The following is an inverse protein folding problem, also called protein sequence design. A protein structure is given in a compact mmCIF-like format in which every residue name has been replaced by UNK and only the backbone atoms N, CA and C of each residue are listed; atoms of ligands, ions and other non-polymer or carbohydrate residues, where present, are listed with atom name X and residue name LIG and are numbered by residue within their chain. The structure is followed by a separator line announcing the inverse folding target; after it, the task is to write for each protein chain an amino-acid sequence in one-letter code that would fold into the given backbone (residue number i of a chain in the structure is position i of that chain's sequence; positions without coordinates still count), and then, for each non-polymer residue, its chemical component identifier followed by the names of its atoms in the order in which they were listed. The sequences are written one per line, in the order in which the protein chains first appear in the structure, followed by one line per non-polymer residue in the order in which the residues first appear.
data_IF_850270611461
#
_entry.id   IF_850270611461
#
_cell.length_a   1.000
_cell.length_b   1.000
_cell.length_c   1.000
_cell.angle_alpha   90.00
_cell.angle_beta   90.00
_cell.angle_gamma   90.00
#
_symmetry.space_group_name_H-M   'P 1'
#
loop_
_entity.id
_entity.type
_entity.pdbx_description
1 polymer ?
#
# COMPACT_ATOMS: atom_id res chain seq x y z
N UNK A 1 25.53 52.38 47.34
CA UNK A 1 24.64 51.98 47.30
C UNK A 1 24.08 51.43 46.01
N UNK A 2 23.82 52.85 45.40
CA UNK A 2 23.22 52.94 43.91
C UNK A 2 24.34 52.19 42.72
N UNK A 3 25.28 52.41 43.05
CA UNK A 3 26.69 51.87 41.59
C UNK A 3 26.30 50.32 41.95
N UNK A 4 26.08 49.39 43.14
CA UNK A 4 25.93 48.60 43.10
C UNK A 4 24.73 47.81 42.79
N UNK A 5 23.45 48.67 43.15
CA UNK A 5 22.16 48.09 42.57
C UNK A 5 22.44 48.18 41.25
N UNK A 6 22.82 49.50 40.66
CA UNK A 6 22.42 49.44 39.18
C UNK A 6 23.29 48.41 38.66
N UNK A 7 24.53 47.56 38.68
CA UNK A 7 25.55 46.96 38.26
C UNK A 7 24.41 45.30 38.62
N UNK A 8 23.52 45.40 39.70
CA UNK A 8 23.00 43.67 39.71
C UNK A 8 22.07 44.11 38.95
N UNK A 9 21.57 45.47 38.44
CA UNK A 9 20.08 45.48 37.19
C UNK A 9 20.96 44.93 35.61
N UNK A 10 22.18 45.94 35.59
CA UNK A 10 22.69 45.30 34.34
C UNK A 10 22.78 43.97 34.26
N UNK A 11 23.17 43.19 35.35
CA UNK A 11 23.88 42.01 35.07
C UNK A 11 22.61 40.73 34.80
N UNK A 12 21.32 41.26 35.86
CA UNK A 12 19.80 41.01 35.14
C UNK A 12 19.40 41.41 34.16
N UNK A 13 19.49 42.33 33.25
CA UNK A 13 18.95 42.57 31.74
C UNK A 13 20.18 41.95 31.26
N UNK A 14 21.42 41.72 31.18
CA UNK A 14 22.09 41.01 30.03
C UNK A 14 22.14 39.58 30.60
N UNK A 15 21.46 38.87 31.46
CA UNK A 15 21.28 37.47 31.29
C UNK A 15 20.10 37.17 30.74
N UNK A 16 19.05 37.98 30.88
CA UNK A 16 17.76 37.69 30.20
C UNK A 16 17.48 37.73 28.76
N UNK A 17 18.54 38.97 28.25
CA UNK A 17 18.46 39.40 26.76
C UNK A 17 19.31 38.56 26.48
N UNK A 18 20.53 37.67 26.76
CA UNK A 18 21.24 36.58 26.59
C UNK A 18 20.31 35.35 26.41
N UNK A 19 19.49 35.48 27.65
CA UNK A 19 18.61 33.86 27.52
C UNK A 19 17.77 34.09 26.51
N UNK A 20 16.80 35.15 26.67
CA UNK A 20 16.11 34.87 25.36
C UNK A 20 16.38 34.52 23.81
N UNK A 21 17.99 35.91 23.37
CA UNK A 21 18.67 35.77 22.41
C UNK A 21 19.36 34.21 22.00
N UNK A 22 19.87 33.14 23.23
CA UNK A 22 20.26 32.14 23.47
C UNK A 22 18.31 30.77 22.50
N UNK A 23 17.45 31.20 23.39
CA UNK A 23 16.11 30.47 23.22
C UNK A 23 15.41 30.39 21.69
N UNK A 24 15.59 31.95 20.76
CA UNK A 24 15.37 32.28 20.00
C UNK A 24 16.25 31.61 18.85
N UNK A 25 17.95 31.49 19.41
CA UNK A 25 18.63 31.12 17.98
C UNK A 25 18.20 29.24 18.22
N UNK A 26 18.24 28.86 19.21
CA UNK A 26 18.01 27.41 19.26
C UNK A 26 16.31 26.91 18.74
N UNK A 27 15.49 27.79 18.93
CA UNK A 27 14.34 27.88 17.74
C UNK A 27 14.53 28.32 16.48
N UNK A 28 14.95 29.21 16.62
CA UNK A 28 15.35 28.97 14.86
C UNK A 28 15.99 27.79 14.07
N UNK A 29 17.21 27.71 15.31
CA UNK A 29 17.71 26.68 14.33
C UNK A 29 17.06 25.05 14.09
N UNK A 30 16.24 24.87 15.03
CA UNK A 30 15.45 23.86 14.99
C UNK A 30 14.40 24.05 13.81
N UNK A 31 13.97 25.11 13.19
CA UNK A 31 12.80 25.33 12.27
C UNK A 31 14.01 25.08 10.75
N UNK A 32 15.20 25.73 11.07
CA UNK A 32 16.08 25.60 9.71
C UNK A 32 15.72 23.76 9.59
N UNK A 33 16.65 23.25 10.56
CA UNK A 33 16.58 21.87 10.75
C UNK A 33 15.41 20.76 10.31
N UNK A 34 14.21 21.03 10.70
CA UNK A 34 13.11 20.87 10.18
C UNK A 34 12.85 20.87 8.66
N UNK A 35 13.37 22.25 7.65
CA UNK A 35 13.27 22.38 6.63
C UNK A 35 13.87 21.85 5.89
N UNK A 36 15.64 21.27 6.18
CA UNK A 36 16.54 21.02 5.68
C UNK A 36 15.98 19.35 6.08
N UNK A 37 15.54 18.44 6.60
CA UNK A 37 15.15 17.17 6.91
C UNK A 37 13.77 17.45 5.65
N UNK A 38 12.95 17.61 5.90
CA UNK A 38 12.08 18.05 4.76
C UNK A 38 12.22 17.97 3.64
N UNK A 39 13.22 18.41 3.35
CA UNK A 39 13.98 18.62 1.67
C UNK A 39 14.67 17.37 1.66
N UNK A 40 14.90 16.83 2.17
CA UNK A 40 15.94 15.70 2.25
C UNK A 40 14.61 14.67 1.86
N UNK A 41 13.62 14.65 2.74
CA UNK A 41 12.80 13.65 2.49
C UNK A 41 11.92 13.82 0.98
N UNK A 42 11.71 14.83 0.63
CA UNK A 42 11.26 15.39 -0.60
C UNK A 42 11.88 15.37 -1.73
N UNK A 43 13.76 15.25 -1.56
CA UNK A 43 14.39 14.63 -3.03
C UNK A 43 14.39 13.20 -2.84
N UNK A 44 14.01 12.28 -1.52
CA UNK A 44 13.92 11.12 -1.90
C UNK A 44 12.55 10.36 -2.45
N UNK A 45 11.57 11.31 -2.18
CA UNK A 45 10.16 11.20 -2.85
C UNK A 45 10.41 10.88 -4.36
N UNK A 46 11.32 12.26 -5.03
CA UNK A 46 11.51 12.86 -6.24
C UNK A 46 12.34 11.44 -7.29
N UNK A 47 13.40 11.06 -5.99
CA UNK A 47 14.32 10.12 -6.78
C UNK A 47 12.80 8.76 -6.68
N UNK A 48 11.91 8.29 -5.97
CA UNK A 48 11.08 7.38 -5.74
C UNK A 48 10.30 7.18 -6.85
N UNK A 49 9.55 8.75 -7.19
CA UNK A 49 8.97 8.88 -8.46
C UNK A 49 9.34 8.70 -9.53
N UNK A 50 10.47 8.66 -9.50
CA UNK A 50 11.62 8.48 -11.02
C UNK A 50 12.01 7.67 -11.08
N UNK A 51 12.11 6.64 -10.52
CA UNK A 51 12.56 5.26 -10.39
C UNK A 51 10.99 4.33 -10.56
N UNK A 52 10.00 4.80 -10.22
CA UNK A 52 8.75 4.45 -10.68
C UNK A 52 8.46 4.54 -12.20
N UNK A 53 8.46 5.33 -12.76
CA UNK A 53 8.20 6.21 -13.80
C UNK A 53 9.55 5.32 -14.76
N UNK A 54 10.56 4.87 -14.23
CA UNK A 54 11.37 4.26 -14.89
C UNK A 54 10.88 2.61 -15.10
N UNK A 55 10.57 2.26 -14.00
CA UNK A 55 9.69 0.89 -14.13
C UNK A 55 8.89 0.71 -15.12
N UNK A 56 7.73 2.16 -15.08
CA UNK A 56 6.65 1.75 -15.90
C UNK A 56 6.81 2.11 -17.20
N UNK A 57 8.26 2.95 -17.80
CA UNK A 57 8.64 3.10 -19.22
C UNK A 57 9.24 1.76 -19.56
N UNK A 58 10.21 1.17 -18.75
CA UNK A 58 10.81 0.00 -19.31
C UNK A 58 9.85 -1.48 -19.23
N UNK A 59 8.63 -1.15 -18.69
CA UNK A 59 7.80 -2.47 -18.50
C UNK A 59 6.86 -2.53 -20.13
N UNK A 60 7.21 -1.31 -20.64
CA UNK A 60 6.19 -1.80 -21.91
C UNK A 60 7.06 -1.77 -23.21
N UNK A 61 8.27 -1.83 -23.06
CA UNK A 61 9.49 -2.20 -23.98
C UNK A 61 9.79 -4.09 -23.95
N UNK A 62 9.99 -4.40 -24.68
CA UNK A 62 10.42 -5.95 -25.29
C UNK A 62 11.80 -6.07 -24.32
N UNK A 63 12.02 -6.22 -23.29
CA UNK A 63 13.02 -6.36 -22.79
C UNK A 63 13.72 -7.68 -22.89
N UNK A 64 15.07 -8.08 -22.89
CA UNK A 64 15.81 -9.08 -23.13
C UNK A 64 15.31 -9.68 -21.81
N UNK A 65 15.49 -11.27 -21.83
CA UNK A 65 14.74 -12.27 -20.65
C UNK A 65 15.62 -12.02 -19.11
N UNK A 66 16.92 -11.66 -19.82
CA UNK A 66 17.67 -11.40 -18.19
C UNK A 66 16.80 -10.12 -17.68
N UNK A 67 16.80 -9.25 -18.31
CA UNK A 67 16.50 -7.55 -17.94
C UNK A 67 15.12 -7.56 -17.28
N UNK A 68 14.46 -8.54 -17.80
CA UNK A 68 12.79 -8.66 -17.71
C UNK A 68 12.50 -9.22 -16.39
N UNK A 69 13.31 -10.12 -15.74
CA UNK A 69 13.70 -10.61 -14.70
C UNK A 69 13.91 -9.23 -13.44
N UNK A 70 14.78 -8.91 -13.45
CA UNK A 70 15.48 -8.32 -12.93
C UNK A 70 14.49 -6.73 -12.62
N UNK A 71 13.74 -6.18 -13.37
CA UNK A 71 12.65 -4.67 -13.89
C UNK A 71 12.21 -4.67 -12.57
N UNK A 72 11.72 -5.42 -11.53
CA UNK A 72 11.30 -5.15 -9.97
C UNK A 72 12.51 -4.67 -9.42
N UNK A 73 13.79 -4.92 -9.73
CA UNK A 73 14.54 -4.38 -8.19
C UNK A 73 14.61 -3.13 -8.70
N UNK A 74 14.13 -2.18 -9.56
CA UNK A 74 14.52 -0.96 -9.67
C UNK A 74 13.61 -0.25 -8.60
N UNK A 75 12.12 -0.73 -8.29
CA UNK A 75 11.88 -0.08 -7.03
C UNK A 75 11.77 -0.99 -5.81
N UNK A 76 11.85 -2.23 -5.81
CA UNK A 76 12.01 -2.92 -4.79
C UNK A 76 13.59 -2.56 -3.94
N UNK A 77 14.27 -2.81 -4.38
CA UNK A 77 15.79 -2.16 -3.41
C UNK A 77 15.53 -0.60 -2.92
N UNK A 78 15.64 -0.81 -1.30
CA UNK A 78 15.21 0.58 -0.28
C UNK A 78 16.83 1.60 -0.80
N UNK A 79 16.22 2.89 -1.27
CA UNK A 79 17.25 3.67 -1.59
C UNK A 79 17.93 4.58 -0.57
N UNK A 80 18.87 5.00 -0.14
CA UNK A 80 19.45 6.02 0.60
C UNK A 80 20.61 6.43 -0.05
N UNK A 81 20.76 7.65 0.55
CA UNK A 81 21.52 8.83 0.37
C UNK A 81 22.41 9.45 1.85
N UNK A 82 23.53 9.43 1.78
CA UNK A 82 24.33 8.94 1.23
C UNK A 82 23.77 7.40 0.67
N UNK A 83 24.84 6.68 -0.32
CA UNK A 83 24.98 5.26 -0.25
C UNK A 83 25.76 4.61 0.79
N UNK A 84 25.24 3.57 1.78
CA UNK A 84 25.98 2.72 2.50
C UNK A 84 26.91 2.49 2.45
N UNK A 85 28.17 2.10 3.09
CA UNK A 85 29.15 1.51 2.55
C UNK A 85 29.16 -0.06 2.44
N UNK A 86 29.65 -0.45 1.69
CA UNK A 86 29.47 -1.78 1.66
C UNK A 86 30.28 -2.92 2.64
N UNK A 87 29.90 -3.83 3.13
CA UNK A 87 30.97 -4.37 4.25
C UNK A 87 32.37 -4.74 3.65
N UNK A 88 32.23 -5.42 2.65
CA UNK A 88 33.62 -5.53 1.84
C UNK A 88 34.57 -4.48 1.41
N UNK A 89 33.75 -3.61 1.67
CA UNK A 89 34.77 -2.22 0.98
C UNK A 89 35.99 -1.77 1.98
N UNK A 90 36.83 -1.72 1.54
CA UNK A 90 38.42 -1.39 2.04
C UNK A 90 38.49 0.16 2.70
N UNK A 91 39.53 0.17 3.67
CA UNK A 91 39.54 1.67 4.36
C UNK A 91 39.12 2.81 3.65
N UNK A 92 40.65 2.47 2.49
CA UNK A 92 40.96 3.81 1.30
C UNK A 92 39.69 4.10 0.58
N UNK A 93 38.83 3.55 0.07
CA UNK A 93 37.43 3.63 -0.59
C UNK A 93 36.40 4.25 0.12
N UNK A 94 36.41 3.79 1.51
CA UNK A 94 35.66 4.23 2.45
C UNK A 94 35.83 5.56 2.78
N UNK A 95 37.29 6.06 3.07
CA UNK A 95 37.47 7.23 3.23
C UNK A 95 37.56 8.21 1.77
N UNK A 96 37.59 7.30 1.15
CA UNK A 96 37.19 8.44 -0.42
C UNK A 96 36.08 8.95 -0.62
N UNK A 97 35.11 7.62 0.03
CA UNK A 97 33.44 7.60 -0.32
C UNK A 97 33.19 8.79 0.77
N UNK A 98 33.69 8.86 2.00
CA UNK A 98 33.27 9.69 2.99
C UNK A 98 33.71 10.98 2.54
N UNK A 99 35.00 11.16 1.73
CA UNK A 99 35.55 12.55 1.44
C UNK A 99 34.48 13.21 0.44
N UNK A 100 34.15 12.04 -0.41
CA UNK A 100 32.44 12.92 -1.16
C UNK A 100 31.69 12.67 -1.02
N UNK A 101 31.22 12.48 0.08
CA UNK A 101 29.97 12.87 0.88
C UNK A 101 30.33 14.34 1.34
N UNK A 102 31.13 14.51 2.43
CA UNK A 102 31.68 16.20 2.32
C UNK A 102 31.39 17.10 1.37
N UNK A 103 31.79 16.44 0.32
CA UNK A 103 31.96 17.56 -0.76
C UNK A 103 30.80 17.53 -1.22
N UNK A 104 29.71 16.67 -0.77
CA UNK A 104 28.49 16.69 -1.39
C UNK A 104 27.80 18.17 -0.80
N UNK A 105 27.05 19.04 -1.81
CA UNK A 105 25.83 20.24 -1.46
C UNK A 105 24.77 19.97 -0.22
N UNK A 106 24.54 18.30 -0.31
CA UNK A 106 23.62 18.08 0.69
C UNK A 106 24.32 17.59 2.23
N UNK A 107 24.07 18.35 3.28
CA UNK A 107 24.20 18.08 4.53
C UNK A 107 23.35 17.49 4.98
N UNK A 108 22.08 16.85 4.39
CA UNK A 108 20.88 15.78 4.76
C UNK A 108 21.06 14.84 4.74
N UNK A 109 20.73 13.55 5.13
CA UNK A 109 20.49 12.29 4.54
C UNK A 109 18.88 12.34 4.22
N UNK A 110 18.45 11.20 3.49
CA UNK A 110 17.18 10.38 3.49
C UNK A 110 17.26 9.07 2.75
N UNK A 111 15.92 8.64 2.94
CA UNK A 111 16.48 6.87 2.64
C UNK A 111 14.48 7.01 2.37
N UNK A 112 14.76 6.17 1.47
CA UNK A 112 13.01 5.63 0.49
C UNK A 112 13.19 4.36 0.30
N UNK A 113 11.75 3.81 0.30
CA UNK A 113 11.09 2.65 0.16
C UNK A 113 10.40 2.74 -0.86
N UNK A 114 9.96 2.16 -1.70
CA UNK A 114 8.73 1.71 -2.53
C UNK A 114 8.05 0.53 -2.23
N UNK A 115 6.84 0.38 -1.70
CA UNK A 115 6.10 -1.13 -1.63
C UNK A 115 5.19 -0.90 -2.81
N UNK A 116 4.67 -2.50 -3.34
CA UNK A 116 3.71 -2.70 -4.01
C UNK A 116 2.26 -2.47 -3.07
N UNK A 117 1.30 -1.27 -3.19
CA UNK A 117 -0.30 -1.27 -2.73
C UNK A 117 -1.20 -2.00 -3.61
N UNK A 118 -0.92 -2.07 -4.87
CA UNK A 118 -2.01 -3.09 -5.48
C UNK A 118 -2.69 -4.06 -5.33
N UNK A 119 -1.79 -4.96 -4.45
CA UNK A 119 -2.11 -6.85 -4.76
C UNK A 119 -2.16 -6.55 -3.05
N UNK A 120 -2.55 -5.06 -2.17
CA UNK A 120 -3.47 -5.39 -1.33
C UNK A 120 -4.72 -5.76 -1.32
N UNK A 121 -5.36 -5.90 -0.24
CA UNK A 121 -7.11 -5.89 0.20
C UNK A 121 -7.37 -4.54 -0.60
N UNK A 122 -8.05 -4.57 -1.59
CA UNK A 122 -9.23 -2.71 -1.48
C UNK A 122 -10.38 -3.10 -0.87
N UNK A 123 -10.60 -2.61 0.21
CA UNK A 123 -11.89 -2.55 1.30
C UNK A 123 -12.30 -1.69 0.36
N UNK A 124 -12.75 -0.67 -0.50
CA UNK A 124 -13.82 -0.29 -1.33
C UNK A 124 -14.57 -1.19 -1.98
N UNK A 125 -14.20 -2.31 -2.50
CA UNK A 125 -14.25 -3.58 -3.02
C UNK A 125 -15.56 -3.66 -2.80
N UNK A 126 -15.84 -3.85 -1.06
CA UNK A 126 -16.83 -4.13 -0.42
C UNK A 126 -18.41 -3.51 -0.84
N UNK A 127 -18.39 -2.73 -1.59
CA UNK A 127 -19.34 -1.97 -2.35
C UNK A 127 -19.01 -1.62 -4.31
N UNK A 128 -17.90 -2.33 -4.33
CA UNK A 128 -17.80 -2.47 -6.08
C UNK A 128 -18.92 -2.84 -6.93
N UNK A 129 -19.29 -2.21 -7.82
CA UNK A 129 -20.77 -2.82 -8.55
C UNK A 129 -20.35 -3.97 -8.78
N UNK A 130 -19.35 -4.62 -9.34
CA UNK A 130 -19.16 -6.44 -9.29
C UNK A 130 -19.60 -7.07 -8.44
N UNK A 131 -20.27 -8.02 -8.24
CA UNK A 131 -20.75 -8.85 -6.83
C UNK A 131 -19.70 -9.70 -6.86
N UNK A 132 -19.23 -10.46 -7.98
CA UNK A 132 -17.69 -11.09 -7.46
C UNK A 132 -17.05 -10.42 -6.81
N UNK A 133 -16.60 -9.68 -6.75
CA UNK A 133 -15.42 -8.62 -6.46
C UNK A 133 -15.94 -8.32 -4.84
N UNK A 134 -17.53 -7.93 -4.44
CA UNK A 134 -17.93 -7.54 -3.24
C UNK A 134 -17.64 -8.80 -2.22
N UNK A 135 -18.04 -10.51 -3.18
CA UNK A 135 -18.13 -11.46 -2.33
C UNK A 135 -16.82 -12.08 -2.36
N UNK A 136 -15.49 -11.93 -2.32
CA UNK A 136 -14.54 -12.04 -2.51
C UNK A 136 -13.60 -11.29 -1.72
N UNK A 137 -13.99 -10.21 -1.55
CA UNK A 137 -13.18 -9.17 -0.42
C UNK A 137 -14.05 -9.64 0.82
N UNK A 138 -15.39 -9.92 0.81
CA UNK A 138 -15.93 -10.09 2.13
C UNK A 138 -15.19 -11.46 2.83
N UNK A 139 -15.20 -12.53 2.00
CA UNK A 139 -14.30 -13.89 2.15
C UNK A 139 -13.05 -13.65 3.19
N UNK A 140 -12.45 -12.72 2.06
CA UNK A 140 -10.65 -12.70 2.67
C UNK A 140 -10.38 -11.69 3.55
N UNK A 141 -11.75 -10.46 3.96
CA UNK A 141 -11.34 -9.97 5.58
C UNK A 141 -11.76 -10.55 6.89
N UNK A 142 -12.93 -11.73 6.26
CA UNK A 142 -13.44 -12.85 7.39
C UNK A 142 -12.65 -14.22 7.38
N UNK A 143 -11.70 -14.56 6.52
CA UNK A 143 -10.49 -15.59 6.02
C UNK A 143 -9.19 -14.90 7.49
N UNK A 144 -9.19 -13.33 7.36
CA UNK A 144 -7.94 -13.15 8.36
C UNK A 144 -7.90 -13.04 9.60
N UNK A 145 -9.58 -12.98 9.61
CA UNK A 145 -9.80 -12.55 11.21
C UNK A 145 -9.84 -14.21 11.96
N UNK A 146 -10.71 -15.09 10.76
CA UNK A 146 -10.81 -16.77 11.25
C UNK A 146 -9.19 -17.44 11.36
N UNK A 147 -8.61 -16.84 10.70
CA UNK A 147 -6.92 -17.73 11.07
C UNK A 147 -6.11 -17.00 12.14
N UNK A 148 -6.42 -15.65 12.53
CA UNK A 148 -6.28 -15.20 13.43
C UNK A 148 -6.68 -15.91 14.88
N UNK A 149 -7.79 -15.90 14.81
CA UNK A 149 -8.61 -17.01 15.95
C UNK A 149 -7.90 -18.43 15.83
N UNK A 150 -7.68 -18.88 14.75
CA UNK A 150 -6.90 -20.40 14.63
C UNK A 150 -5.71 -20.68 15.06
N UNK A 151 -4.43 -19.47 15.12
CA UNK A 151 -3.30 -18.95 15.46
C UNK A 151 -2.98 -18.82 16.51
N UNK A 152 -3.73 -17.90 17.02
CA UNK A 152 -3.34 -17.28 18.36
C UNK A 152 -3.93 -17.64 19.75
N UNK A 153 -3.81 -18.45 20.44
CA UNK A 153 -4.62 -18.52 21.62
C UNK A 153 -5.28 -17.82 22.56
N UNK A 154 -4.35 -16.64 22.57
CA UNK A 154 -5.23 -15.50 23.68
C UNK A 154 -6.00 -14.95 22.66
N UNK A 155 -6.22 -14.74 21.49
CA UNK A 155 -6.98 -13.83 20.80
C UNK A 155 -8.17 -15.11 20.91
N UNK A 156 -7.98 -15.83 20.28
CA UNK A 156 -9.17 -17.23 20.38
C UNK A 156 -9.91 -17.21 21.86
N UNK A 157 -9.23 -17.15 22.82
CA UNK A 157 -10.17 -16.95 24.08
C UNK A 157 -11.11 -16.09 24.24
N UNK A 158 -10.83 -14.79 23.89
CA UNK A 158 -11.26 -13.50 23.79
C UNK A 158 -12.35 -13.19 22.73
N UNK A 159 -12.39 -13.85 21.67
CA UNK A 159 -13.22 -13.75 20.39
C UNK A 159 -13.31 -14.90 19.57
N UNK A 160 -13.35 -15.65 20.34
CA UNK A 160 -14.24 -17.00 19.39
C UNK A 160 -15.47 -17.45 19.63
N UNK A 161 -16.37 -16.44 19.99
CA UNK A 161 -17.94 -16.58 20.00
C UNK A 161 -18.30 -14.97 18.87
N UNK A 162 -17.14 -14.12 18.50
CA UNK A 162 -17.37 -12.77 18.00
C UNK A 162 -17.29 -13.47 16.75
N UNK A 163 -19.04 -11.99 16.37
CA UNK A 163 -18.97 -12.40 15.19
C UNK A 163 -18.64 -11.32 14.26
N UNK A 164 -17.72 -11.69 13.50
CA UNK A 164 -16.72 -11.06 12.70
C UNK A 164 -17.92 -11.00 11.45
N UNK A 165 -18.77 -11.41 11.26
CA UNK A 165 -19.27 -11.21 9.62
C UNK A 165 -20.00 -10.05 10.54
N UNK A 166 -20.45 -10.03 11.39
CA UNK A 166 -21.30 -8.57 11.87
C UNK A 166 -20.00 -7.12 11.65
N UNK A 167 -19.28 -7.71 11.90
CA UNK A 167 -18.14 -6.67 12.17
C UNK A 167 -18.20 -6.21 10.37
N UNK A 168 -17.36 -7.26 9.89
CA UNK A 168 -17.55 -6.68 7.96
C UNK A 168 -19.09 -6.47 7.49
N UNK A 169 -20.05 -6.98 7.93
CA UNK A 169 -21.27 -6.20 7.14
C UNK A 169 -21.29 -4.52 7.76
N UNK A 170 -21.23 -4.54 9.09
CA UNK A 170 -20.59 -2.96 9.60
C UNK A 170 -19.98 -2.17 8.58
N UNK A 171 -18.87 -2.75 7.96
CA UNK A 171 -17.68 -2.28 7.33
C UNK A 171 -18.74 -1.87 5.90
N UNK A 172 -19.38 -2.74 5.19
CA UNK A 172 -20.27 -2.30 4.02
C UNK A 172 -21.18 -1.47 4.44
N UNK A 173 -21.89 -1.44 5.37
CA UNK A 173 -22.68 -0.36 5.60
C UNK A 173 -22.26 0.56 5.58
N UNK A 174 -21.18 1.35 6.20
CA UNK A 174 -20.78 2.20 6.64
C UNK A 174 -20.19 3.19 5.22
N UNK A 175 -20.28 2.21 4.15
CA UNK A 175 -19.70 2.72 2.86
C UNK A 175 -21.63 2.52 1.77
N UNK A 176 -22.78 1.75 1.78
CA UNK A 176 -23.31 1.69 1.27
C UNK A 176 -24.46 3.24 1.15
N UNK A 177 -24.58 2.82 0.16
CA UNK A 177 -25.93 3.86 -0.10
C UNK A 177 -27.06 3.58 0.22
N UNK A 178 -27.58 1.89 0.57
CA UNK A 178 -28.50 1.28 0.39
C UNK A 178 -29.06 1.56 2.77
N UNK A 179 -30.18 1.61 2.75
CA UNK A 179 -30.43 1.90 4.08
C UNK A 179 -30.78 0.35 5.06
N UNK A 180 -31.02 -0.68 4.31
CA UNK A 180 -31.16 -1.81 4.82
C UNK A 180 -29.38 -2.47 5.23
N UNK A 181 -29.36 -3.06 6.00
CA UNK A 181 -27.83 -3.52 5.94
C UNK A 181 -27.76 -4.82 5.78
N UNK A 182 -26.26 -5.16 5.31
CA UNK A 182 -25.79 -5.73 4.83
C UNK A 182 -25.40 -7.62 6.09
N UNK A 183 -26.48 -6.81 7.10
CA UNK A 183 -26.71 -8.59 7.97
C UNK A 183 -28.15 -7.97 8.31
N UNK A 184 -28.80 -7.14 7.97
CA UNK A 184 -30.11 -7.40 7.61
C UNK A 184 -30.88 -6.14 8.68
N UNK A 185 -32.39 -5.78 8.39
CA UNK A 185 -32.44 -4.61 9.34
C UNK A 185 -32.52 -3.41 9.18
N UNK A 186 -32.28 -2.31 9.50
CA UNK A 186 -31.75 -0.82 9.53
C UNK A 186 -30.03 -0.43 9.62
N UNK A 187 -29.53 -0.32 9.14
CA UNK A 187 -28.47 0.43 9.20
C UNK A 187 -27.47 0.82 9.96
N UNK A 188 -28.79 2.11 10.44
CA UNK A 188 -28.50 3.31 11.06
C UNK A 188 -28.65 3.35 12.44
N UNK A 189 -29.63 2.48 12.72
CA UNK A 189 -29.06 2.05 14.46
C UNK A 189 -27.59 1.67 15.32
N UNK A 190 -26.99 1.08 13.83
CA UNK A 190 -25.50 0.96 14.77
C UNK A 190 -24.47 2.11 14.31
N UNK A 191 -24.90 3.48 13.56
CA UNK A 191 -24.04 4.73 13.40
C UNK A 191 -24.75 5.46 14.56
N UNK A 192 -25.33 5.43 15.30
CA UNK A 192 -26.43 6.45 15.89
C UNK A 192 -25.22 7.21 17.15
N UNK A 193 -24.31 6.52 17.64
CA UNK A 193 -22.92 6.89 18.41
C UNK A 193 -22.24 7.93 17.44
N UNK A 194 -21.82 7.83 16.39
CA UNK A 194 -21.20 8.55 15.80
C UNK A 194 -21.91 9.78 15.70
N UNK A 195 -23.23 9.93 15.68
CA UNK A 195 -23.69 11.74 15.57
C UNK A 195 -24.33 11.48 14.06
N UNK A 196 -24.65 13.33 14.09
CA UNK A 196 -25.33 12.96 12.73
C UNK A 196 -24.21 13.25 11.68
N UNK A 197 -24.94 12.70 10.44
CA UNK A 197 -24.16 13.00 9.26
C UNK A 197 -23.64 11.36 8.66
N UNK A 198 -23.66 10.53 9.87
CA UNK A 198 -22.89 9.04 9.71
C UNK A 198 -24.18 7.47 9.46
N UNK A 199 -23.79 7.10 8.88
CA UNK A 199 -22.69 6.53 8.27
C UNK A 199 -22.21 7.38 6.82
N UNK A 200 -21.29 7.87 6.15
CA UNK A 200 -21.04 8.57 5.32
C UNK A 200 -21.60 8.01 3.75
N UNK A 201 -21.80 6.82 3.95
CA UNK A 201 -23.01 6.30 2.76
C UNK A 201 -21.78 5.95 1.49
N UNK A 202 -20.48 6.44 1.31
CA UNK A 202 -19.64 6.69 0.93
C UNK A 202 -18.16 5.33 0.78
N UNK A 203 -17.52 5.02 -0.28
CA UNK A 203 -16.50 4.68 0.23
C UNK A 203 -15.42 5.37 0.82
N UNK A 204 -14.31 4.44 1.35
CA UNK A 204 -13.60 5.13 2.80
C UNK A 204 -12.50 6.31 1.78
N UNK A 205 -12.21 7.32 2.35
CA UNK A 205 -11.44 8.42 2.06
C UNK A 205 -9.91 7.54 2.39
N UNK A 206 -9.66 7.72 3.71
CA UNK A 206 -8.23 7.05 4.37
C UNK A 206 -8.92 5.79 4.80
N UNK A 207 -7.49 5.02 5.39
CA UNK A 207 -7.64 3.84 5.95
C UNK A 207 -8.28 4.10 7.49
N UNK A 208 -7.67 4.97 7.98
CA UNK A 208 -8.12 5.86 9.70
C UNK A 208 -10.07 5.59 9.51
N UNK A 209 -10.59 5.72 8.58
CA UNK A 209 -11.98 5.95 8.67
C UNK A 209 -12.41 4.41 9.21
N UNK A 210 -11.43 3.30 9.14
CA UNK A 210 -12.22 2.24 9.30
C UNK A 210 -12.28 1.97 10.89
N UNK A 211 -11.37 2.78 11.45
CA UNK A 211 -11.57 3.21 13.06
C UNK A 211 -12.68 3.57 13.85
N UNK A 212 -13.44 4.28 12.55
CA UNK A 212 -14.67 4.70 13.58
C UNK A 212 -16.46 3.44 13.03
N UNK A 213 -15.29 2.20 12.54
CA UNK A 213 -17.06 1.12 12.36
C UNK A 213 -17.39 0.46 13.60
N UNK A 214 -18.23 0.93 14.21
CA UNK A 214 -18.92 0.07 15.65
C UNK A 214 -18.44 -1.05 16.03
N UNK A 215 -17.99 -1.67 16.73
CA UNK A 215 -17.03 -2.81 17.06
C UNK A 215 -15.91 -2.88 16.33
N UNK A 216 -15.48 -2.11 16.03
CA UNK A 216 -14.05 -1.95 15.23
C UNK A 216 -12.95 -1.89 16.47
N UNK A 217 -12.25 -2.54 16.81
CA UNK A 217 -10.97 -2.39 18.32
C UNK A 217 -9.57 -1.95 17.44
N UNK A 218 -8.85 -0.96 18.11
CA UNK A 218 -7.67 -1.26 18.08
C UNK A 218 -6.72 -2.67 17.38
N UNK A 219 -7.08 -3.58 17.80
CA UNK A 219 -7.03 -4.45 18.18
C UNK A 219 -7.15 -5.30 16.69
N UNK A 220 -8.24 -5.28 16.79
CA UNK A 220 -8.51 -6.05 15.07
C UNK A 220 -8.63 -4.66 13.84
N UNK A 221 -8.17 -3.63 14.05
CA UNK A 221 -7.79 -2.41 12.77
C UNK A 221 -5.99 -2.95 13.10
N UNK A 222 -5.66 -3.63 13.92
CA UNK A 222 -4.00 -4.04 13.67
C UNK A 222 -4.14 -5.13 12.78
N UNK A 223 -4.94 -6.20 12.83
CA UNK A 223 -4.74 -7.17 12.38
C UNK A 223 -4.91 -6.80 10.96
N UNK A 224 -6.18 -5.66 10.18
CA UNK A 224 -5.91 -5.45 9.06
C UNK A 224 -5.01 -5.05 7.83
N UNK A 225 -4.42 -4.10 9.01
CA UNK A 225 -4.31 -2.45 8.46
C UNK A 225 -2.65 -2.67 7.18
N UNK A 226 -1.91 -4.20 7.74
CA UNK A 226 -0.96 -4.08 6.65
C UNK A 226 -1.75 -5.08 5.71
N UNK A 227 -2.55 -5.59 5.36
CA UNK A 227 -3.18 -6.22 4.59
C UNK A 227 -3.95 -5.98 3.25
N UNK A 228 -4.57 -4.65 4.04
CA UNK A 228 -5.66 -3.68 3.30
C UNK A 228 -5.47 -2.93 3.16
N UNK A 229 -5.61 -1.91 1.60
CA UNK A 229 -6.13 -0.76 1.02
C UNK A 229 -6.80 -0.03 0.63
N UNK A 230 -6.91 1.18 0.22
CA UNK A 230 -8.10 1.98 -0.42
C UNK A 230 -7.81 2.53 -1.99
N UNK A 231 -6.54 1.79 -2.10
CA UNK A 231 -5.62 2.03 -3.64
C UNK A 231 -5.27 0.64 -4.38
N UNK A 232 -6.05 -0.18 -3.98
CA UNK A 232 -5.76 -1.46 -4.53
C UNK A 232 -6.24 -1.69 -6.20
N UNK A 233 -5.35 -2.37 -6.95
CA UNK A 233 -5.36 -2.63 -8.37
C UNK A 233 -6.97 -3.60 -8.55
N UNK A 234 -7.60 -3.94 -7.69
CA UNK A 234 -8.80 -4.87 -8.32
C UNK A 234 -8.36 -6.40 -8.84
N UNK A 235 -7.45 -6.69 -8.22
CA UNK A 235 -6.55 -8.34 -8.14
C UNK A 235 -5.15 -8.22 -7.56
N UNK A 236 -4.97 -9.32 -7.18
CA UNK A 236 -3.85 -9.96 -6.60
C UNK A 236 -2.92 -10.52 -6.94
N UNK A 237 -1.68 -9.93 -7.10
CA UNK A 237 -0.08 -10.15 -7.86
C UNK A 237 0.31 -11.54 -6.43
N UNK A 238 0.49 -12.26 -7.38
CA UNK A 238 1.08 -13.75 -5.94
C UNK A 238 2.83 -13.62 -6.15
N UNK A 239 2.99 -12.90 -6.89
CA UNK A 239 4.69 -12.04 -6.99
C UNK A 239 4.94 -11.27 -5.81
N UNK A 240 4.07 -10.66 -5.04
CA UNK A 240 4.09 -9.48 -4.62
C UNK A 240 3.57 -8.96 -3.42
N UNK A 241 2.56 -9.68 -3.43
CA UNK A 241 1.22 -9.80 -2.31
C UNK A 241 1.73 -10.42 -1.11
N UNK A 242 1.91 -9.90 -0.14
CA UNK A 242 2.19 -10.28 1.64
C UNK A 242 2.01 -11.87 1.51
N UNK A 243 2.18 -12.56 2.89
CA UNK A 243 2.13 -13.96 3.53
C UNK A 243 0.28 -13.98 3.83
N UNK A 244 0.44 -12.19 4.49
CA UNK A 244 -1.23 -12.89 5.26
C UNK A 244 -2.14 -12.36 4.19
N UNK A 245 -1.82 -11.27 3.00
CA UNK A 245 -3.00 -11.81 1.83
C UNK A 245 -2.82 -12.85 0.91
N UNK A 246 -2.01 -13.69 0.85
CA UNK A 246 -2.05 -14.67 -0.12
C UNK A 246 -2.62 -16.05 1.05
N UNK A 247 -2.30 -15.85 2.51
CA UNK A 247 -2.86 -16.63 3.09
C UNK A 247 -4.43 -16.20 3.69
N UNK A 248 -5.07 -14.94 3.15
CA UNK A 248 -6.51 -14.61 3.13
C UNK A 248 -7.02 -15.29 1.62
N UNK A 249 -6.54 -15.82 0.84
CA UNK A 249 -7.68 -16.23 -0.02
C UNK A 249 -8.54 -17.48 0.10
N UNK A 250 -7.83 -17.75 0.89
CA UNK A 250 -8.93 -19.02 1.01
C UNK A 250 -8.26 -19.80 2.48
N UNK A 251 -9.12 -20.13 3.08
CA UNK A 251 -9.16 -21.03 4.60
C UNK A 251 -8.06 -22.36 4.31
N UNK A 252 -8.40 -22.80 3.36
CA UNK A 252 -8.06 -23.81 2.77
C UNK A 252 -6.17 -23.94 2.14
N UNK A 253 -5.78 -22.52 2.69
CA UNK A 253 -4.23 -22.36 2.33
C UNK A 253 -3.55 -22.63 3.44
N UNK A 254 -2.38 -23.60 3.38
CA UNK A 254 -1.88 -23.60 4.79
C UNK A 254 0.03 -23.00 4.15
N UNK A 255 0.32 -23.28 5.49
CA UNK A 255 1.43 -21.61 5.62
C UNK A 255 2.31 -22.92 5.46
N UNK A 256 2.68 -24.05 5.25
CA UNK A 256 3.78 -24.62 3.84
C UNK A 256 3.38 -23.84 2.46
N UNK A 257 2.59 -24.04 2.02
CA UNK A 257 2.07 -24.13 0.76
C UNK A 257 2.78 -22.15 0.76
N UNK A 258 2.14 -21.59 1.41
CA UNK A 258 2.65 -20.16 1.16
C UNK A 258 3.99 -20.01 1.23
N UNK A 259 4.62 -20.15 2.41
CA UNK A 259 6.07 -20.01 2.11
C UNK A 259 6.77 -20.51 1.49
N UNK A 260 6.56 -21.78 0.97
CA UNK A 260 6.72 -22.14 -0.55
C UNK A 260 6.89 -21.24 -1.84
N UNK A 261 5.52 -20.52 -1.93
CA UNK A 261 5.28 -20.11 -3.04
C UNK A 261 6.05 -18.78 -2.86
N UNK A 262 6.11 -18.05 -1.46
CA UNK A 262 6.74 -17.05 -1.75
C UNK A 262 8.81 -17.28 -1.93
N UNK A 263 8.94 -18.42 -1.58
CA UNK A 263 10.67 -18.82 -1.79
C UNK A 263 10.53 -19.10 -3.17
N UNK A 264 9.99 -20.01 -3.54
CA UNK A 264 9.72 -20.02 -5.49
C UNK A 264 10.13 -18.77 -6.47
N UNK A 265 8.75 -17.54 -5.97
CA UNK A 265 8.93 -16.39 -6.47
C UNK A 265 10.03 -15.73 -6.30
N UNK A 266 11.31 -15.66 -5.96
CA UNK A 266 11.80 -15.33 -5.07
C UNK A 266 13.19 -16.02 -5.63
N UNK A 267 13.07 -17.58 -6.10
CA UNK A 267 14.24 -17.95 -6.75
C UNK A 267 13.94 -18.74 -8.16
N UNK A 268 14.96 -18.19 -8.63
CA UNK A 268 14.68 -18.79 -10.10
C UNK A 268 14.92 -20.39 -10.19
N UNK A 269 15.50 -21.10 -9.71
CA UNK A 269 16.06 -22.40 -9.48
C UNK A 269 15.09 -23.47 -8.92
N UNK A 270 13.99 -22.55 -7.84
CA UNK A 270 12.74 -22.80 -7.65
C UNK A 270 11.86 -22.60 -8.41
N UNK A 271 12.06 -22.00 -9.68
CA UNK A 271 10.92 -21.89 -10.73
C UNK A 271 10.64 -20.52 -11.11
N UNK A 272 10.95 -19.32 -9.89
CA UNK A 272 10.79 -18.76 -10.06
C UNK A 272 9.44 -17.75 -10.10
N UNK A 273 9.29 -16.66 -10.87
CA UNK A 273 7.85 -15.94 -10.47
C UNK A 273 7.19 -16.44 -10.91
N UNK A 274 5.35 -16.70 -10.05
CA UNK A 274 4.28 -17.20 -11.07
C UNK A 274 4.24 -16.33 -12.31
N UNK A 275 3.60 -16.96 -13.38
CA UNK A 275 3.67 -16.84 -14.84
C UNK A 275 1.97 -16.58 -15.22
N UNK A 276 1.74 -15.91 -16.29
CA UNK A 276 0.72 -15.73 -16.95
C UNK A 276 0.16 -14.37 -17.58
N UNK A 277 -0.46 -14.64 -18.57
CA UNK A 277 -0.40 -13.26 -19.74
C UNK A 277 -1.59 -12.47 -19.55
N UNK A 278 -2.70 -13.44 -19.10
CA UNK A 278 -4.08 -13.21 -18.34
C UNK A 278 -4.42 -13.93 -17.53
N UNK A 279 -5.16 -13.65 -16.54
CA UNK A 279 -5.43 -13.45 -15.18
C UNK A 279 -5.97 -15.22 -14.48
N UNK A 280 -6.58 -15.46 -15.68
CA UNK A 280 -7.06 -17.18 -15.59
C UNK A 280 -5.41 -18.07 -15.64
N UNK A 281 -4.53 -17.54 -16.36
CA UNK A 281 -3.26 -18.05 -16.21
C UNK A 281 -2.24 -18.52 -14.94
N UNK A 282 -2.43 -17.04 -15.10
CA UNK A 282 -1.61 -16.65 -13.63
C UNK A 282 -2.55 -16.99 -12.27
N UNK A 283 -3.66 -17.22 -12.14
CA UNK A 283 -4.09 -17.99 -11.18
C UNK A 283 -3.94 -19.93 -11.57
N UNK A 284 -3.94 -20.28 -12.27
CA UNK A 284 -3.79 -21.14 -12.43
C UNK A 284 -2.49 -21.81 -12.59
N UNK A 285 -1.63 -21.14 -12.86
CA UNK A 285 -0.45 -21.39 -12.05
C UNK A 285 0.15 -21.47 -10.71
N UNK A 286 -0.47 -20.35 -10.02
CA UNK A 286 -0.52 -20.28 -8.19
C UNK A 286 -1.38 -21.49 -8.05
N UNK A 287 -2.23 -21.82 -8.45
CA UNK A 287 -3.35 -22.60 -7.81
C UNK A 287 -2.77 -24.01 -7.75
N UNK A 288 -2.32 -24.45 -9.01
CA UNK A 288 -1.52 -25.52 -9.21
C UNK A 288 -0.04 -26.00 -8.60
N UNK A 289 0.12 -24.73 -8.19
CA UNK A 289 1.45 -24.57 -7.19
C UNK A 289 1.04 -25.07 -5.61
N UNK A 290 -0.09 -24.25 -5.15
CA UNK A 290 -0.45 -24.13 -4.10
C UNK A 290 -0.85 -25.50 -3.30
N UNK A 291 -1.56 -26.09 -4.22
CA UNK A 291 -2.48 -27.52 -4.18
C UNK A 291 -1.24 -28.46 -4.26
N UNK A 292 -0.36 -28.51 -5.04
CA UNK A 292 0.88 -29.27 -4.94
C UNK A 292 1.55 -29.45 -3.57
N UNK A 293 1.22 -28.08 -2.78
CA UNK A 293 1.94 -28.40 -1.87
C UNK A 293 0.76 -28.73 -0.52
N UNK A 294 -0.01 -29.31 -0.56
CA UNK A 294 -1.46 -29.64 0.31
C UNK A 294 -2.81 -28.90 0.68
N UNK A 295 -2.79 -27.35 -0.17
CA UNK A 295 -3.46 -26.74 0.15
C UNK A 295 -4.90 -27.33 -0.35
N UNK A 296 -6.26 -27.23 -0.11
CA UNK A 296 -7.19 -27.45 -0.14
C UNK A 296 -8.12 -26.54 -0.35
N UNK A 297 -8.36 -25.91 -2.31
CA UNK A 297 -9.32 -24.59 -2.08
C UNK A 297 -10.37 -24.79 -2.57
N UNK A 298 -11.20 -24.12 -1.92
CA UNK A 298 -12.96 -24.05 -2.39
C UNK A 298 -13.27 -23.63 -3.42
N UNK A 299 -14.19 -23.91 -4.32
CA UNK A 299 -14.67 -23.58 -6.22
C UNK A 299 -14.26 -22.19 -5.64
N UNK A 300 -14.99 -21.27 -4.62
CA UNK A 300 -14.89 -19.60 -5.44
C UNK A 300 -13.56 -18.92 -5.17
N UNK A 301 -12.43 -19.82 -4.83
CA UNK A 301 -11.22 -19.58 -5.19
C UNK A 301 -10.34 -19.26 -6.68
N UNK A 302 -11.69 -19.84 -7.76
CA UNK A 302 -11.58 -19.57 -9.23
C UNK A 302 -11.98 -18.00 -9.60
N UNK A 303 -12.85 -17.41 -8.46
CA UNK A 303 -13.32 -16.33 -8.81
C UNK A 303 -12.15 -15.05 -8.57
N UNK A 304 -11.44 -15.23 -7.62
CA UNK A 304 -10.26 -14.56 -6.93
C UNK A 304 -9.33 -13.83 -8.23
N UNK A 305 -9.54 -12.93 -8.84
CA UNK A 305 -8.83 -11.74 -9.62
C UNK A 305 -7.03 -12.08 -9.45
N UNK A 306 -6.25 -12.23 -10.09
CA UNK A 306 -5.22 -12.75 -9.80
C UNK A 306 -4.04 -12.03 -11.49
N UNK A 307 -3.26 -11.28 -11.36
CA UNK A 307 -2.25 -11.09 -12.20
C UNK A 307 -0.90 -11.04 -12.04
N UNK A 308 -0.80 -11.63 -12.52
CA UNK A 308 0.81 -12.07 -12.27
C UNK A 308 1.86 -11.47 -13.08
N UNK A 309 1.37 -10.29 -13.67
CA UNK A 309 1.82 -8.76 -14.83
C UNK A 309 2.26 -8.29 -13.12
N UNK A 310 2.84 -6.89 -13.90
CA UNK A 310 3.59 -5.79 -13.38
C UNK A 310 2.57 -4.78 -12.52
N UNK A 311 3.26 -4.52 -11.39
CA UNK A 311 2.49 -3.86 -10.29
C UNK A 311 2.16 -2.43 -10.74
N UNK A 312 0.90 -1.92 -10.45
CA UNK A 312 0.61 -0.41 -11.07
C UNK A 312 0.58 0.53 -10.02
N UNK A 313 -0.03 0.25 -8.84
CA UNK A 313 0.06 0.88 -7.71
C UNK A 313 1.16 0.86 -6.97
N UNK A 314 1.67 1.90 -5.90
CA UNK A 314 2.74 1.92 -5.33
C UNK A 314 2.34 2.51 -4.17
N UNK A 315 2.87 2.37 -3.38
CA UNK A 315 2.91 2.89 -1.63
C UNK A 315 4.71 3.41 -1.54
N UNK A 316 5.01 4.90 -1.42
CA UNK A 316 6.64 5.63 -0.76
C UNK A 316 6.33 5.89 0.42
N UNK A 317 7.71 5.32 0.97
CA UNK A 317 7.92 6.22 2.36
C UNK A 317 9.42 6.81 1.94
N UNK A 318 8.99 8.56 2.26
CA UNK A 318 10.61 8.79 1.85
C UNK A 318 10.79 9.70 3.47
N UNK A 319 11.95 9.09 4.09
CA UNK A 319 12.82 9.67 5.10
C UNK A 319 13.38 10.58 5.08
N UNK A 320 13.14 11.75 5.45
CA UNK A 320 14.37 12.86 5.22
C UNK A 320 14.99 12.88 6.69
N UNK A 321 16.85 13.24 7.42
CA UNK A 321 17.28 13.08 8.21
C UNK A 321 18.36 14.08 8.66
N UNK A 322 18.25 15.14 9.65
CA UNK A 322 18.94 16.19 9.44
C UNK A 322 19.83 16.28 11.26
N UNK A 323 21.19 16.46 10.68
CA UNK A 323 22.04 16.20 12.73
C UNK A 323 22.26 14.99 12.49
N UNK A 324 22.56 14.86 14.03
CA UNK A 324 23.17 13.33 14.00
C UNK A 324 22.62 13.11 15.70
N UNK A 325 22.89 11.34 15.87
CA UNK A 325 22.68 11.69 17.39
C UNK A 325 21.22 11.78 17.71
N UNK A 326 20.77 11.45 19.14
CA UNK A 326 19.45 12.14 19.72
C UNK A 326 18.97 13.27 19.46
N UNK A 327 19.54 13.85 19.09
CA UNK A 327 19.00 15.50 18.31
C UNK A 327 18.90 15.78 16.90
N UNK A 328 19.07 14.38 16.01
CA UNK A 328 18.89 14.68 14.68
C UNK A 328 16.62 14.67 14.65
N UNK A 329 16.36 15.67 13.77
CA UNK A 329 15.62 15.77 13.36
C UNK A 329 14.54 14.75 11.77
N UNK A 330 14.14 14.01 11.96
CA UNK A 330 12.84 13.61 11.07
C UNK A 330 11.70 13.55 10.55
N UNK A 331 11.98 14.00 9.12
CA UNK A 331 10.51 13.70 8.84
C UNK A 331 10.64 12.99 7.99
N UNK A 332 9.49 12.71 7.50
CA UNK A 332 8.03 11.37 6.73
C UNK A 332 7.22 12.25 5.92
N UNK A 333 7.58 11.76 4.63
CA UNK A 333 6.68 11.87 3.86
C UNK A 333 6.06 10.22 2.82
N UNK A 334 4.64 10.50 3.49
CA UNK A 334 4.72 9.19 2.70
C UNK A 334 3.09 9.89 1.36
N UNK A 335 3.66 8.90 0.31
CA UNK A 335 2.90 9.02 -1.33
C UNK A 335 2.36 7.59 -2.05
N UNK A 336 0.95 7.62 -2.32
CA UNK A 336 0.61 6.50 -2.93
C UNK A 336 0.30 6.81 -4.40
N UNK A 337 1.05 6.27 -5.41
CA UNK A 337 1.03 6.49 -6.92
C UNK A 337 0.12 5.66 -7.50
N UNK A 338 -1.22 5.55 -8.06
CA UNK A 338 -1.81 4.94 -9.28
C UNK A 338 -2.08 5.12 -10.12
N UNK A 339 -2.04 4.07 -11.30
CA UNK A 339 -2.84 3.85 -12.50
C UNK A 339 -4.71 3.80 -12.49
N UNK A 340 -5.16 5.13 -12.19
CA UNK A 340 -6.55 4.25 -12.30
C UNK A 340 -7.01 4.09 -13.55
N UNK A 341 -6.70 4.32 -14.68
CA UNK A 341 -6.98 3.99 -16.38
C UNK A 341 -7.13 2.49 -15.99
N UNK A 342 -5.94 1.92 -16.07
CA UNK A 342 -5.86 0.39 -15.50
C UNK A 342 -6.60 -0.04 -14.78
N UNK A 343 -7.16 0.89 -12.96
CA UNK A 343 -7.87 -0.39 -12.17
C UNK A 343 -9.09 0.18 -12.77
N UNK A 344 -9.52 0.88 -13.45
CA UNK A 344 -10.80 0.68 -13.90
C UNK A 344 -11.21 0.38 -14.92
N UNK A 345 -10.52 -0.28 -16.02
CA UNK A 345 -10.48 -1.25 -17.00
C UNK A 345 -10.66 -2.88 -16.05
N UNK A 346 -9.92 -2.70 -15.13
CA UNK A 346 -10.28 -4.13 -14.37
C UNK A 346 -11.27 -4.27 -14.24
N UNK A 347 -12.12 -3.55 -13.29
CA UNK A 347 -13.35 -3.26 -12.42
C UNK A 347 -14.19 -3.94 -13.86
N UNK A 348 -14.23 -2.49 -15.40
CA UNK A 348 -15.27 -3.14 -16.24
C UNK A 348 -15.06 -4.21 -16.68
N UNK A 349 -13.93 -5.29 -16.86
CA UNK A 349 -14.02 -6.10 -17.43
C UNK A 349 -14.70 -7.41 -16.67
N UNK A 350 -14.41 -7.12 -15.40
CA UNK A 350 -15.57 -8.00 -13.82
C UNK A 350 -17.19 -7.73 -14.31
N UNK A 351 -17.23 -7.27 -14.58
CA UNK A 351 -18.83 -6.37 -14.90
C UNK A 351 -19.06 -6.80 -15.87
N UNK A 352 -18.50 -7.20 -17.29
CA UNK A 352 -18.67 -7.64 -18.87
C UNK A 352 -18.66 -9.27 -18.58
N UNK A 353 -17.36 -9.87 -17.71
CA UNK A 353 -17.74 -11.36 -17.38
C UNK A 353 -19.15 -11.75 -16.84
N UNK A 354 -19.53 -11.07 -15.94
CA UNK A 354 -20.62 -10.96 -14.68
C UNK A 354 -22.55 -11.14 -15.73
N UNK A 355 -22.12 -10.23 -16.70
CA UNK A 355 -23.24 -10.16 -17.66
C UNK A 355 -23.11 -11.16 -18.63
N UNK A 356 -22.13 -11.21 -19.15
CA UNK A 356 -21.90 -12.91 -19.96
C UNK A 356 -21.90 -14.34 -19.53
N UNK A 357 -21.66 -14.21 -17.93
CA UNK A 357 -22.32 -15.03 -17.37
C UNK A 357 -24.21 -15.01 -16.31
N UNK A 358 -24.40 -14.15 -16.69
CA UNK A 358 -26.09 -13.71 -16.43
C UNK A 358 -26.52 -14.25 -18.07
N UNK A 359 -26.46 -13.97 -19.38
CA UNK A 359 -27.26 -14.03 -19.96
C UNK A 359 -26.78 -15.59 -21.23
N UNK A 360 -26.12 -16.09 -21.12
CA UNK A 360 -25.72 -17.46 -21.95
C UNK A 360 -26.41 -17.91 -23.05
N UNK A 361 -27.21 -17.24 -23.29
CA UNK A 361 -27.79 -17.57 -24.94
C UNK A 361 -27.67 -16.47 -25.66
N UNK A 362 -27.08 -15.14 -25.35
CA UNK A 362 -26.49 -13.76 -26.73
C UNK A 362 -25.84 -14.57 -27.66
N UNK A 363 -26.23 -15.20 -28.45
CA UNK A 363 -24.99 -15.47 -30.11
C UNK A 363 -24.22 -14.73 -30.05
N UNK A 364 -22.50 -14.72 -30.60
CA UNK A 364 -21.68 -13.90 -30.65
C UNK A 364 -21.94 -13.26 -31.69
N UNK A 365 -22.68 -13.78 -32.84
CA UNK A 365 -22.77 -13.16 -34.24
C UNK A 365 -24.12 -12.36 -34.10
N UNK A 366 -24.69 -11.49 -32.89
CA UNK A 366 -25.76 -10.86 -33.47
C UNK A 366 -25.40 -8.99 -33.43
N UNK A 367 -25.32 -8.50 -34.54
CA UNK A 367 -25.03 -7.28 -34.54
C UNK A 367 -24.88 -6.05 -33.76
N UNK A 368 -25.14 -5.42 -32.85
CA UNK A 368 -25.63 -4.79 -32.12
C UNK A 368 -26.05 -3.40 -32.70
N UNK A 369 -27.50 -3.38 -33.06
CA UNK A 369 -28.40 -2.52 -33.52
C UNK A 369 -27.66 -0.99 -32.63
N UNK A 370 -27.27 -0.14 -33.12
CA UNK A 370 -27.07 1.26 -32.24
C UNK A 370 -25.17 1.28 -32.64
N UNK A 371 -24.96 2.30 -33.11
CA UNK A 371 -23.67 2.97 -33.92
C UNK A 371 -23.19 3.53 -32.29
N UNK A 372 -22.08 2.84 -32.00
CA UNK A 372 -20.99 3.27 -31.08
C UNK A 372 -20.26 2.84 -31.40
N UNK A 373 -18.99 3.60 -31.87
CA UNK A 373 -17.69 3.12 -32.26
C UNK A 373 -16.99 2.16 -31.26
N UNK A 374 -17.14 0.77 -32.06
CA UNK A 374 -16.26 -0.21 -31.90
C UNK A 374 -14.52 0.64 -31.00
N UNK A 375 -14.65 -0.11 -30.09
CA UNK A 375 -13.21 0.38 -29.32
C UNK A 375 -12.44 -0.15 -29.85
N UNK A 376 -11.02 0.25 -30.66
CA UNK A 376 -10.20 -0.22 -31.31
C UNK A 376 -9.62 -0.95 -30.33
N UNK A 377 -8.34 -2.12 -30.78
CA UNK A 377 -7.44 -2.80 -30.25
C UNK A 377 -6.75 -2.25 -29.27
N UNK A 378 -6.53 -2.43 -27.78
CA UNK A 378 -5.80 -1.17 -27.23
C UNK A 378 -4.93 -0.94 -27.17
N UNK A 379 -4.49 0.22 -28.43
CA UNK A 379 -3.44 0.90 -28.11
C UNK A 379 -2.74 1.43 -26.79
N UNK A 380 -1.70 0.76 -26.56
CA UNK A 380 -1.56 1.33 -25.31
C UNK A 380 -1.55 2.81 -25.03
N UNK A 381 -2.18 3.27 -23.67
CA UNK A 381 -1.86 4.59 -23.66
C UNK A 381 -1.06 5.21 -23.45
N UNK A 382 -0.38 5.90 -24.02
CA UNK A 382 1.25 6.60 -24.10
C UNK A 382 1.28 6.85 -22.76
N UNK A 383 2.34 6.83 -21.41
CA UNK A 383 2.70 6.96 -20.63
C UNK A 383 2.50 8.58 -20.28
N UNK A 384 1.53 9.45 -19.28
CA UNK A 384 1.23 10.72 -19.01
C UNK A 384 2.84 11.36 -19.07
N UNK A 385 2.81 12.33 -19.51
CA UNK A 385 4.23 13.19 -19.47
C UNK A 385 3.98 13.75 -18.32
N UNK A 386 5.35 14.06 -17.67
CA UNK A 386 6.02 13.99 -15.77
C UNK A 386 5.61 13.02 -15.31
N UNK A 387 6.03 13.51 -13.62
CA UNK A 387 5.97 12.45 -12.56
C UNK A 387 4.64 11.46 -12.32
N UNK A 388 4.83 10.70 -12.05
CA UNK A 388 3.63 9.47 -11.84
C UNK A 388 2.76 10.13 -11.25
N UNK A 389 1.11 9.70 -11.03
CA UNK A 389 -0.03 10.11 -10.58
C UNK A 389 -0.16 10.10 -8.96
N UNK A 390 0.61 10.91 -8.03
CA UNK A 390 0.17 10.74 -6.88
C UNK A 390 -1.76 10.72 -6.52
N UNK A 391 -1.74 10.45 -5.41
CA UNK A 391 -3.26 10.62 -5.19
C UNK A 391 -3.54 10.67 -3.64
N UNK A 392 -2.01 10.49 -3.13
CA UNK A 392 -2.50 10.32 -1.41
C UNK A 392 -1.24 11.44 -1.21
N UNK A 393 -1.29 12.34 -0.57
CA UNK A 393 0.68 12.65 -0.09
C UNK A 393 0.22 13.05 1.66
N UNK A 394 0.94 12.67 2.40
CA UNK A 394 0.52 12.61 3.52
C UNK A 394 2.36 13.15 4.30
N UNK A 395 2.55 14.10 5.07
CA UNK A 395 3.66 14.65 5.74
C UNK A 395 3.55 14.54 7.35
N UNK A 396 4.67 13.42 7.86
CA UNK A 396 4.61 13.82 9.40
C UNK A 396 5.58 14.61 9.75
#
# INVERSE_FOLDING_TARGET
MLAVTSLLFMVYIAKEVSRDSLTEYVVNSHELNRLKAYYAARNGMDIALLRIKIFQQASRFPLPPAFAQEIDQIWKFPFAWPLPAPPEMNSVDRENMDKMMKESFMDATYTHTIEDEGSKIDVNDLISPSKTLREITKKQLLTIFERKVESDETFRQEYQNFRFDDLVNRIIDFMSEVNESAGGGGKQGFFTELGQGYPPNRGFRTLDEIRLIPGMSEEFFNILKDQITIYGMKSINPNTASENVLKSLDKGMTDEAVKEAIARRNDPELGGPFVGSKPEECLADFKKFVESRGARLEPEFDQIPMLCDKVINFRIRSTGIYGAGAHAIMKDITAIVVDLNKSAAQIKTFIDKEKEAANPNQNPNQPPGGSGPKSPPAAQTPLPKGSPRVVYWSEN
#
